data_IF_119738403454
#
_entry.id   IF_119738403454
#
_cell.length_a   1.000
_cell.length_b   1.000
_cell.length_c   1.000
_cell.angle_alpha   90.00
_cell.angle_beta   90.00
_cell.angle_gamma   90.00
#
_symmetry.space_group_name_H-M   'P 1'
#
loop_
_entity.id
_entity.type
_entity.pdbx_description
1 polymer ?
#
# COMPACT_ATOMS: atom_id res chain seq x y z
N UNK A 1 -14.32 -16.30 5.32
CA UNK A 1 -12.83 -17.28 5.03
C UNK A 1 -11.95 -15.73 5.43
N UNK A 2 -11.66 -14.36 4.30
CA UNK A 2 -11.20 -13.31 4.43
C UNK A 2 -11.23 -12.26 5.07
N UNK A 3 -12.86 -12.45 6.36
CA UNK A 3 -12.85 -11.27 7.09
C UNK A 3 -12.21 -11.78 8.50
N UNK A 4 -11.61 -12.94 8.68
CA UNK A 4 -10.37 -12.99 9.65
C UNK A 4 -8.90 -12.46 9.21
N UNK A 5 -8.53 -12.22 7.95
CA UNK A 5 -7.61 -11.54 7.35
C UNK A 5 -7.78 -9.94 7.54
N UNK A 6 -8.81 -9.29 8.17
CA UNK A 6 -9.73 -7.97 8.19
C UNK A 6 -9.66 -7.56 6.59
N UNK A 7 -9.93 -8.30 5.76
CA UNK A 7 -9.89 -7.78 4.35
C UNK A 7 -11.57 -8.05 4.20
N UNK A 8 -12.45 -7.24 3.04
CA UNK A 8 -13.50 -7.61 2.55
C UNK A 8 -13.31 -7.94 1.74
N UNK A 9 -13.12 -8.22 0.80
CA UNK A 9 -12.52 -8.45 -0.60
C UNK A 9 -11.23 -9.25 -1.27
N UNK A 10 -11.17 -10.03 -1.64
CA UNK A 10 -10.01 -10.62 -2.02
C UNK A 10 -8.80 -9.64 -3.21
N UNK A 11 -9.64 -8.42 -3.74
CA UNK A 11 -8.88 -7.37 -4.09
C UNK A 11 -8.50 -7.05 -3.25
N UNK A 12 -9.15 -6.00 -1.76
CA UNK A 12 -8.29 -6.12 -0.95
C UNK A 12 -7.17 -6.48 -0.26
N UNK A 13 -7.09 -8.15 -0.13
CA UNK A 13 -6.04 -8.88 0.43
C UNK A 13 -4.91 -8.59 -0.39
N UNK A 14 -5.12 -8.35 -1.86
CA UNK A 14 -4.16 -8.83 -2.68
C UNK A 14 -3.28 -6.89 -2.94
N UNK A 15 -4.21 -6.04 -2.64
CA UNK A 15 -3.81 -4.73 -2.15
C UNK A 15 -2.69 -4.46 -1.32
N UNK A 16 -3.38 -5.38 -0.11
CA UNK A 16 -2.51 -5.52 1.48
C UNK A 16 -1.16 -6.44 0.47
N UNK A 17 -0.95 -6.87 0.06
CA UNK A 17 0.08 -8.05 -0.45
C UNK A 17 0.82 -7.03 -1.03
N UNK A 18 0.95 -6.23 -2.19
CA UNK A 18 1.30 -5.12 -2.73
C UNK A 18 2.01 -4.25 -1.64
N UNK A 19 1.18 -3.15 -0.96
CA UNK A 19 1.49 -2.81 0.49
C UNK A 19 2.74 -3.14 1.14
N UNK A 20 2.69 -4.61 1.38
CA UNK A 20 4.07 -4.97 2.13
C UNK A 20 4.69 -5.40 1.20
N UNK A 21 4.91 -5.07 -0.14
CA UNK A 21 6.12 -5.80 -1.02
C UNK A 21 5.99 -6.85 -1.71
N UNK A 22 5.24 -7.71 -1.05
CA UNK A 22 4.85 -9.52 -1.63
C UNK A 22 5.09 -9.00 -3.06
N UNK A 23 5.41 -10.13 -4.30
CA UNK A 23 5.10 -10.25 -5.34
C UNK A 23 4.69 -11.43 -5.60
N UNK A 24 4.19 -11.63 -6.69
CA UNK A 24 3.34 -12.99 -7.16
C UNK A 24 4.32 -14.04 -8.12
N UNK A 25 4.72 -15.33 -7.13
CA UNK A 25 5.53 -15.69 -8.28
C UNK A 25 4.98 -16.37 -9.21
N UNK A 26 4.94 -16.06 -10.69
CA UNK A 26 4.79 -16.73 -12.18
C UNK A 26 5.38 -18.10 -11.86
N UNK A 27 4.72 -19.36 -12.05
CA UNK A 27 5.39 -20.93 -12.78
C UNK A 27 4.49 -21.79 -11.60
N UNK A 28 3.75 -21.20 -10.64
CA UNK A 28 2.81 -22.39 -10.04
C UNK A 28 1.72 -22.54 -10.59
N UNK A 29 1.61 -24.03 -10.84
CA UNK A 29 -0.05 -24.55 -11.57
C UNK A 29 -1.01 -24.64 -10.88
N UNK A 30 -1.80 -23.10 -11.74
CA UNK A 30 -3.51 -23.47 -10.92
C UNK A 30 -3.32 -22.63 -9.22
N UNK A 31 -2.11 -22.26 -8.56
CA UNK A 31 -2.18 -21.54 -7.32
C UNK A 31 -1.73 -19.91 -7.44
N UNK A 32 -2.24 -19.10 -7.06
CA UNK A 32 -1.68 -18.31 -6.48
C UNK A 32 -0.20 -17.60 -5.43
N UNK A 33 0.85 -18.14 -5.60
CA UNK A 33 1.86 -17.94 -4.83
C UNK A 33 2.51 -16.52 -4.99
N UNK A 34 2.83 -15.58 -3.79
CA UNK A 34 3.20 -14.86 -3.20
C UNK A 34 4.33 -15.06 -2.37
N UNK A 35 5.60 -14.32 -2.66
CA UNK A 35 6.61 -14.39 -2.03
C UNK A 35 7.19 -12.72 -1.49
N UNK A 36 7.52 -12.74 -0.31
CA UNK A 36 8.73 -11.76 -0.02
C UNK A 36 9.66 -12.00 1.16
N UNK A 37 10.98 -11.65 0.43
CA UNK A 37 12.32 -11.97 0.63
C UNK A 37 12.46 -12.00 2.13
N UNK A 38 11.49 -11.22 3.34
CA UNK A 38 11.68 -10.83 4.63
C UNK A 38 10.61 -11.66 4.69
N UNK A 39 9.70 -11.85 4.54
CA UNK A 39 8.75 -13.11 5.00
C UNK A 39 9.44 -14.36 5.56
N UNK A 40 9.87 -14.67 6.06
CA UNK A 40 10.80 -16.04 6.32
C UNK A 40 10.40 -16.84 7.22
N UNK A 41 9.79 -18.00 7.23
CA UNK A 41 9.40 -19.01 8.43
C UNK A 41 10.37 -18.47 9.40
N UNK A 42 10.10 -18.34 10.82
CA UNK A 42 10.93 -18.43 11.91
C UNK A 42 11.61 -17.49 12.60
N UNK A 43 11.49 -16.24 11.06
CA UNK A 43 12.70 -15.17 11.49
C UNK A 43 11.57 -13.77 11.49
N UNK A 44 10.85 -13.92 12.60
CA UNK A 44 9.76 -12.98 13.24
C UNK A 44 10.61 -11.23 12.88
N UNK A 45 11.95 -11.34 13.31
CA UNK A 45 12.48 -10.31 13.11
C UNK A 45 12.21 -9.48 11.49
N UNK A 46 12.38 -10.29 10.67
CA UNK A 46 12.56 -9.73 9.27
C UNK A 46 10.80 -8.92 9.13
N UNK A 47 10.13 -10.19 9.67
CA UNK A 47 8.83 -9.51 9.52
C UNK A 47 8.13 -8.32 10.03
N UNK A 48 9.11 -7.87 11.36
CA UNK A 48 9.05 -6.32 11.94
C UNK A 48 9.65 -5.61 10.94
N UNK A 49 10.40 -5.83 10.50
CA UNK A 49 11.55 -4.74 9.72
C UNK A 49 10.71 -4.53 8.53
N UNK A 50 10.25 -5.35 7.61
CA UNK A 50 9.22 -5.18 6.42
C UNK A 50 7.77 -4.36 6.86
N UNK A 51 7.46 -5.21 7.58
CA UNK A 51 6.21 -4.43 8.32
C UNK A 51 6.32 -2.75 8.58
N UNK A 52 7.52 -2.47 9.47
CA UNK A 52 7.99 -0.85 9.56
C UNK A 52 8.25 0.17 8.58
N UNK A 53 8.72 -0.76 7.48
CA UNK A 53 9.00 0.08 6.44
C UNK A 53 7.77 0.19 5.59
N UNK A 54 7.30 -0.45 5.58
CA UNK A 54 5.81 -0.36 4.66
C UNK A 54 5.02 0.64 5.32
N UNK A 55 4.91 0.87 6.86
CA UNK A 55 4.19 1.81 7.91
C UNK A 55 4.66 3.20 6.73
N UNK A 56 5.73 3.48 7.20
CA UNK A 56 6.91 4.54 6.50
C UNK A 56 6.50 4.95 5.65
N UNK A 57 6.20 4.10 4.28
CA UNK A 57 6.31 4.53 3.19
C UNK A 57 4.87 4.85 3.13
N UNK A 58 3.94 4.61 3.37
CA UNK A 58 2.47 4.33 3.85
C UNK A 58 2.22 6.20 4.24
N UNK A 59 3.11 6.25 5.64
CA UNK A 59 2.70 7.95 6.19
C UNK A 59 3.18 8.96 5.06
N UNK A 60 4.36 8.43 4.11
CA UNK A 60 5.15 9.69 3.57
C UNK A 60 4.01 9.65 2.16
N UNK A 61 3.52 8.81 1.55
CA UNK A 61 2.54 9.25 0.86
C UNK A 61 1.22 9.42 0.90
N UNK A 62 0.51 9.49 2.14
CA UNK A 62 -0.20 10.36 2.58
C UNK A 62 -0.17 11.47 2.79
N UNK A 63 0.92 12.22 3.20
CA UNK A 63 1.42 13.27 3.18
C UNK A 63 1.72 14.16 2.14
N UNK A 64 1.73 13.03 1.13
CA UNK A 64 2.32 13.63 -0.37
C UNK A 64 0.94 14.34 -1.09
N UNK A 65 -0.28 13.16 -0.57
CA UNK A 65 -1.48 13.12 -1.14
C UNK A 65 -1.98 14.60 -0.68
N UNK A 66 -1.98 14.73 0.83
CA UNK A 66 -2.75 15.98 1.78
C UNK A 66 -1.72 17.04 1.16
N UNK A 67 -0.74 16.98 0.97
CA UNK A 67 0.02 18.28 0.13
C UNK A 67 -0.50 18.65 -1.30
N UNK A 68 -0.24 17.52 -1.71
CA UNK A 68 -1.22 17.76 -3.15
C UNK A 68 -2.03 18.66 -2.92
N UNK A 69 -3.27 17.46 -2.58
CA UNK A 69 -4.79 18.24 -2.41
C UNK A 69 -4.78 19.55 -2.00
N UNK A 70 -3.35 20.29 -0.86
CA UNK A 70 -3.87 21.72 -0.76
C UNK A 70 -3.53 22.48 -1.71
N UNK A 71 -2.02 22.05 -2.23
CA UNK A 71 -1.67 22.63 -3.07
C UNK A 71 -2.66 22.97 -4.86
N UNK A 72 -3.26 22.19 -4.99
CA UNK A 72 -4.83 21.87 -5.94
C UNK A 72 -5.56 22.99 -5.56
N UNK A 73 -6.18 22.89 -4.53
CA UNK A 73 -7.26 23.89 -3.73
C UNK A 73 -6.74 25.20 -3.76
N UNK A 74 -5.84 25.60 -3.68
CA UNK A 74 -5.15 26.96 -3.28
C UNK A 74 -4.94 27.17 -4.74
N UNK A 75 -4.54 26.55 -6.03
CA UNK A 75 -4.71 26.85 -7.31
C UNK A 75 -5.92 26.64 -7.94
N UNK A 76 -6.73 26.20 -7.52
CA UNK A 76 -8.32 26.25 -8.14
C UNK A 76 -8.97 27.78 -7.30
N UNK A 77 -8.86 27.68 -6.46
CA UNK A 77 -9.21 29.08 -5.94
C UNK A 77 -8.19 30.26 -6.19
N UNK A 78 -6.98 30.43 -6.26
CA UNK A 78 -6.65 31.52 -7.68
C UNK A 78 -7.54 31.86 -8.88
N UNK A 79 -7.48 30.88 -9.53
CA UNK A 79 -8.53 30.47 -10.29
C UNK A 79 -9.53 31.07 -10.80
N UNK A 80 -10.69 31.12 -9.55
CA UNK A 80 -11.63 31.40 -9.59
C UNK A 80 -11.62 33.07 -9.49
N UNK A 81 -10.74 33.74 -8.74
CA UNK A 81 -10.22 34.73 -8.82
C UNK A 81 -9.82 35.54 -9.78
N UNK A 82 -9.42 34.75 -10.70
CA UNK A 82 -8.99 35.20 -12.08
C UNK A 82 -10.31 35.26 -13.04
N UNK A 83 -10.96 35.16 -12.85
CA UNK A 83 -11.91 34.78 -13.56
C UNK A 83 -13.07 35.88 -14.11
N UNK A 84 -12.75 37.04 -13.44
CA UNK A 84 -13.44 38.50 -13.41
C UNK A 84 -13.51 38.77 -14.55
#
# INVERSE_FOLDING_TARGET
MLSRLFCTTFSHFLSRLKVYGFKEIKGSSGLLEFGNKNFVRGQPELLTEMHTKAVIERCRQGDKMIKAHYEAKEANDRFKDLRI
#
